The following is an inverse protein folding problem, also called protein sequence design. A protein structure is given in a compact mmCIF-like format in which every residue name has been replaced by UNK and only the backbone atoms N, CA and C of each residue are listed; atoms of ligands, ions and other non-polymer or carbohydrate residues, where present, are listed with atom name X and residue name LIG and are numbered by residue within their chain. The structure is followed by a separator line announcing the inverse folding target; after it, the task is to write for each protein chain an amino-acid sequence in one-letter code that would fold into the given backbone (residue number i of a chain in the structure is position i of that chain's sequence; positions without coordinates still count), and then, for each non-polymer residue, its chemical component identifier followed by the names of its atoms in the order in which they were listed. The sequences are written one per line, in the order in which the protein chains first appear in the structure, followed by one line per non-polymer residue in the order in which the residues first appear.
data_IF_127255206508
#
_entry.id   IF_127255206508
#
_cell.length_a   1.000
_cell.length_b   1.000
_cell.length_c   1.000
_cell.angle_alpha   90.00
_cell.angle_beta   90.00
_cell.angle_gamma   90.00
#
_symmetry.space_group_name_H-M   'P 1'
#
loop_
_entity.id
_entity.type
_entity.pdbx_description
1 polymer ?
#
# COMPACT_ATOMS: atom_id res chain seq x y z
N UNK A 1 -3.04 6.07 -15.48
CA UNK A 1 -2.65 6.96 -14.49
C UNK A 1 -1.94 6.13 -13.38
N UNK A 2 -0.35 6.89 -12.60
CA UNK A 2 -0.20 6.25 -11.45
C UNK A 2 -0.44 7.62 -10.88
N UNK A 3 -1.42 7.37 -9.32
CA UNK A 3 -1.26 7.76 -8.16
C UNK A 3 0.03 7.41 -6.66
N UNK A 4 0.14 8.31 -6.63
CA UNK A 4 1.43 8.45 -4.88
C UNK A 4 0.44 8.67 -3.85
N UNK A 5 0.51 8.79 -2.66
CA UNK A 5 -0.09 9.03 -1.57
C UNK A 5 1.50 8.39 -0.49
N UNK A 6 1.57 9.40 -0.02
CA UNK A 6 2.73 8.75 1.23
C UNK A 6 2.50 8.83 2.23
N UNK A 7 3.73 8.27 2.76
CA UNK A 7 3.51 7.78 4.69
C UNK A 7 2.91 9.27 5.67
N UNK A 8 2.15 9.42 6.70
CA UNK A 8 1.93 10.06 8.15
C UNK A 8 3.40 10.28 8.72
N UNK A 9 4.80 9.93 8.37
CA UNK A 9 5.87 9.85 9.00
C UNK A 9 6.19 11.35 9.67
N UNK A 10 6.27 11.97 10.42
CA UNK A 10 6.67 12.74 10.64
C UNK A 10 8.08 13.14 10.08
N UNK A 11 8.92 14.09 9.35
CA UNK A 11 10.10 14.11 8.91
C UNK A 11 10.64 15.23 9.82
N UNK A 12 12.18 15.17 10.25
CA UNK A 12 12.65 16.14 10.96
C UNK A 12 11.52 18.16 10.75
N UNK A 13 11.20 17.78 9.66
CA UNK A 13 10.58 18.98 9.25
C UNK A 13 9.23 19.54 8.75
N UNK A 14 8.44 18.51 9.52
CA UNK A 14 7.01 18.41 9.49
C UNK A 14 6.55 18.51 11.22
N UNK A 15 6.13 20.41 11.40
CA UNK A 15 6.10 20.62 12.62
C UNK A 15 4.63 20.90 12.87
N UNK A 16 3.94 20.06 11.67
CA UNK A 16 2.07 19.98 11.52
C UNK A 16 1.31 19.17 12.35
N UNK A 17 0.23 19.40 12.94
CA UNK A 17 -0.67 17.98 13.28
C UNK A 17 -0.46 16.98 12.21
N UNK A 18 -0.71 15.83 12.20
CA UNK A 18 -0.50 14.28 11.38
C UNK A 18 -1.66 14.46 10.47
N UNK A 19 -1.70 15.11 9.43
CA UNK A 19 -2.36 15.24 8.44
C UNK A 19 -2.91 13.62 8.05
N UNK A 20 -4.36 13.35 7.95
CA UNK A 20 -5.05 12.47 7.78
C UNK A 20 -5.14 11.62 6.82
N UNK A 21 -5.13 10.47 6.19
CA UNK A 21 -4.75 9.81 4.82
C UNK A 21 -5.61 9.62 4.19
N UNK A 22 -7.13 10.07 4.79
CA UNK A 22 -8.90 9.74 4.24
C UNK A 22 -8.79 10.72 3.48
N UNK A 23 -8.83 11.84 4.19
CA UNK A 23 -9.36 12.73 2.54
C UNK A 23 -8.30 13.10 1.05
N UNK A 24 -7.12 12.76 1.19
CA UNK A 24 -5.97 12.47 0.23
C UNK A 24 -6.75 11.08 -0.74
N UNK A 25 -7.36 9.89 -0.85
CA UNK A 25 -7.89 9.01 -1.13
C UNK A 25 -9.22 9.63 -1.99
N UNK A 26 -9.88 10.09 -1.54
CA UNK A 26 -11.07 11.16 -2.87
C UNK A 26 -10.61 12.13 -3.20
N UNK A 27 -9.58 13.06 -3.17
CA UNK A 27 -8.85 13.80 -3.57
C UNK A 27 -8.51 13.26 -5.23
N UNK A 28 -7.30 12.26 -4.86
CA UNK A 28 -6.92 11.08 -5.79
C UNK A 28 -7.67 11.03 -7.06
N UNK A 29 -8.77 10.05 -6.46
CA UNK A 29 -9.70 9.61 -7.67
C UNK A 29 -9.29 8.37 -8.15
N UNK A 30 -9.46 7.84 -9.49
CA UNK A 30 -9.58 6.52 -9.84
C UNK A 30 -7.81 6.10 -10.64
N UNK A 31 -7.34 5.28 -10.13
CA UNK A 31 -5.94 5.37 -10.89
C UNK A 31 -6.04 3.96 -11.77
N UNK A 32 -4.40 3.71 -11.96
CA UNK A 32 -4.58 2.54 -12.81
C UNK A 32 -3.15 1.86 -11.92
N UNK A 33 -2.43 2.28 -11.06
CA UNK A 33 -1.84 1.89 -9.97
C UNK A 33 -1.72 3.09 -9.01
N UNK A 34 -1.55 2.35 -7.98
CA UNK A 34 -1.84 3.31 -7.08
C UNK A 34 -0.34 2.55 -5.76
N UNK A 35 0.14 3.81 -5.54
CA UNK A 35 1.87 3.33 -5.12
C UNK A 35 1.76 3.83 -3.29
N UNK A 36 1.34 3.28 -2.16
CA UNK A 36 1.29 4.29 -1.03
C UNK A 36 2.76 3.64 0.53
N UNK A 37 2.36 4.31 0.91
CA UNK A 37 3.46 3.91 2.10
C UNK A 37 3.38 3.28 3.22
N UNK A 38 2.04 2.89 3.09
CA UNK A 38 1.33 2.39 4.26
C UNK A 38 0.53 0.92 4.08
N UNK A 39 0.23 -0.42 4.50
CA UNK A 39 -0.41 -1.40 3.82
C UNK A 39 -1.79 -0.93 4.07
N UNK A 40 -2.76 -1.49 3.09
CA UNK A 40 -4.18 -1.82 3.62
C UNK A 40 -4.51 -2.39 4.81
N UNK A 41 -5.51 -2.16 5.71
CA UNK A 41 -6.00 -2.71 6.57
C UNK A 41 -6.39 -4.45 6.41
N UNK A 42 -5.44 -4.93 6.00
CA UNK A 42 -5.65 -6.19 6.06
C UNK A 42 -4.20 -7.05 6.82
N UNK A 43 -4.88 -8.02 7.63
CA UNK A 43 -4.36 -8.54 8.64
C UNK A 43 -2.68 -9.64 7.77
N UNK A 44 -2.82 -9.93 6.61
CA UNK A 44 -2.18 -10.57 5.84
C UNK A 44 -1.34 -9.98 5.50
N UNK A 45 -1.71 -8.60 4.76
CA UNK A 45 -0.36 -7.82 4.55
C UNK A 45 0.22 -7.26 5.89
N UNK A 46 -0.52 -6.93 6.55
CA UNK A 46 -0.23 -5.76 7.93
C UNK A 46 -0.09 -6.67 9.16
N UNK A 47 0.36 -7.59 9.18
CA UNK A 47 0.88 -8.39 10.69
C UNK A 47 2.17 -8.48 10.28
N UNK A 48 3.35 -8.45 11.38
CA UNK A 48 4.48 -8.36 11.35
C UNK A 48 4.46 -9.61 11.79
N UNK A 49 5.41 -11.05 11.26
CA UNK A 49 5.48 -12.38 11.72
C UNK A 49 6.30 -12.10 13.35
N UNK A 50 7.13 -11.86 12.98
CA UNK A 50 8.10 -11.53 14.58
C UNK A 50 7.54 -11.25 15.76
N UNK A 51 6.78 -9.73 15.39
CA UNK A 51 6.42 -8.88 16.56
C UNK A 51 4.29 -9.76 16.90
N UNK A 52 4.29 -10.69 15.97
CA UNK A 52 3.03 -11.23 16.32
C UNK A 52 1.67 -10.11 15.82
N UNK A 53 1.95 -8.79 15.88
CA UNK A 53 1.36 -7.95 16.20
C UNK A 53 0.65 -7.30 14.47
N UNK A 54 -0.59 -6.86 14.31
CA UNK A 54 -0.19 -5.55 13.30
C UNK A 54 0.05 -4.24 13.43
N UNK A 55 0.67 -4.20 12.26
CA UNK A 55 1.44 -3.04 12.39
C UNK A 55 0.58 -2.00 11.62
N UNK A 56 1.11 -0.51 11.57
CA UNK A 56 0.63 0.32 10.92
C UNK A 56 0.03 0.45 9.65
N UNK A 57 -1.47 0.22 9.51
CA UNK A 57 -2.24 0.25 8.18
C UNK A 57 -3.42 1.08 8.36
N UNK A 58 -4.06 1.27 6.97
CA UNK A 58 -4.83 2.46 6.77
C UNK A 58 -6.23 1.46 6.07
N UNK A 59 -7.41 1.82 6.55
CA UNK A 59 -8.60 1.37 6.59
C UNK A 59 -9.35 2.31 5.75
N UNK A 60 -9.25 3.35 5.09
CA UNK A 60 -9.22 4.53 4.15
C UNK A 60 -8.74 3.80 3.06
N UNK A 61 -7.40 3.55 3.12
CA UNK A 61 -7.03 2.84 1.89
C UNK A 61 -7.48 1.65 1.15
N UNK A 62 -8.14 0.66 2.36
CA UNK A 62 -8.79 -0.52 2.01
C UNK A 62 -9.99 -0.35 1.28
N UNK A 63 -10.81 0.97 2.28
CA UNK A 63 -11.95 1.17 1.20
C UNK A 63 -12.03 1.71 0.31
N UNK A 64 -10.59 2.63 -0.33
CA UNK A 64 -10.23 2.72 -1.64
C UNK A 64 -9.86 1.91 -2.51
N UNK A 65 -8.93 0.97 -2.05
CA UNK A 65 -9.29 -0.45 -2.99
C UNK A 65 -9.77 -1.25 -3.34
N UNK A 66 -11.29 -1.31 -2.64
CA UNK A 66 -12.37 -1.93 -2.78
C UNK A 66 -13.42 -1.22 -3.80
N UNK A 67 -13.50 0.07 -3.48
CA UNK A 67 -14.35 1.15 -4.59
C UNK A 67 -13.19 1.27 -6.40
N UNK A 68 -12.49 1.87 -5.79
CA UNK A 68 -12.01 1.90 -7.32
C UNK A 68 -11.07 1.00 -8.15
N UNK A 69 -10.47 0.10 -7.44
CA UNK A 69 -10.26 -0.89 -7.75
C UNK A 69 -9.09 -0.78 -8.96
N UNK A 70 -7.81 -0.11 -8.31
CA UNK A 70 -6.68 -0.10 -10.01
C UNK A 70 -6.46 -1.51 -9.58
N UNK A 71 -5.60 -1.83 -10.99
CA UNK A 71 -5.58 -3.22 -11.47
C UNK A 71 -4.40 -3.31 -10.35
N UNK A 72 -3.18 -2.35 -9.80
CA UNK A 72 -2.10 -2.65 -8.96
C UNK A 72 -1.78 -1.67 -8.25
N UNK A 73 -1.77 -2.28 -6.66
CA UNK A 73 -1.51 -1.59 -5.65
C UNK A 73 -0.21 -1.99 -5.29
N UNK A 74 0.77 -0.64 -4.79
CA UNK A 74 2.02 -1.21 -4.33
C UNK A 74 1.89 -0.42 -2.64
N UNK A 75 2.61 -0.99 -1.87
CA UNK A 75 2.74 -0.60 -0.24
C UNK A 75 3.96 -0.97 0.14
N UNK A 76 4.68 -0.35 1.17
CA UNK A 76 6.15 -0.12 1.68
C UNK A 76 5.33 -0.82 3.68
N UNK A 77 7.04 -0.55 4.23
CA UNK A 77 6.31 -0.35 5.68
C UNK A 77 6.27 -1.83 6.44
N UNK A 78 5.95 -2.31 5.86
CA UNK A 78 5.47 -3.71 6.60
C UNK A 78 7.03 -4.55 6.41
N UNK A 79 8.03 -4.99 7.26
CA UNK A 79 9.11 -5.68 7.00
C UNK A 79 8.83 -6.79 6.77
N UNK A 80 8.36 -7.73 7.76
CA UNK A 80 8.48 -9.00 8.05
C UNK A 80 6.66 -9.66 7.92
N UNK A 81 5.85 -9.16 6.46
CA UNK A 81 4.80 -9.27 6.80
C UNK A 81 4.07 -10.96 6.55
N UNK A 82 2.99 -11.67 6.87
CA UNK A 82 2.55 -12.60 6.75
C UNK A 82 2.26 -12.83 5.27
N UNK A 83 1.97 -12.24 4.75
CA UNK A 83 1.79 -12.42 3.36
C UNK A 83 2.42 -10.75 2.49
N UNK A 84 3.28 -11.71 1.46
CA UNK A 84 3.62 -10.61 0.74
C UNK A 84 2.91 -9.73 -0.11
N UNK A 85 1.69 -10.42 -0.99
CA UNK A 85 0.59 -9.78 -1.74
C UNK A 85 -0.75 -10.68 -1.58
N UNK A 86 -1.94 -9.61 -2.24
CA UNK A 86 -2.70 -10.28 -1.78
C UNK A 86 -3.82 -9.55 -2.50
N UNK A 87 -4.85 -10.66 -3.35
CA UNK A 87 -5.90 -9.96 -4.16
C UNK A 87 -7.23 -9.24 -3.38
N UNK A 88 -7.62 -7.95 -3.89
CA UNK A 88 -8.54 -7.06 -3.23
C UNK A 88 -9.18 -6.53 -4.26
N UNK A 89 -10.83 -7.10 -4.12
CA UNK A 89 -11.58 -7.54 -5.28
C UNK A 89 -10.54 -7.73 -7.05
N UNK A 90 -10.11 -6.66 -7.51
CA UNK A 90 -9.14 -6.53 -9.27
C UNK A 90 -8.60 -6.32 -8.75
N UNK A 91 -7.93 -5.77 -7.66
CA UNK A 91 -6.43 -5.05 -7.18
C UNK A 91 -5.63 -6.19 -6.86
N UNK A 92 -4.14 -6.23 -7.61
CA UNK A 92 -3.25 -6.58 -6.55
C UNK A 92 -2.75 -6.09 -5.80
N UNK A 93 -2.24 -6.09 -4.70
CA UNK A 93 -2.05 -5.64 -3.77
C UNK A 93 -0.38 -6.13 -3.22
N UNK A 94 0.49 -5.65 -3.59
CA UNK A 94 1.87 -6.30 -3.05
C UNK A 94 2.97 -5.38 -1.87
N UNK A 95 3.43 -5.72 -1.66
CA UNK A 95 4.58 -5.09 -0.63
C UNK A 95 5.97 -5.26 -1.09
N UNK A 96 6.18 -3.91 -1.56
CA UNK A 96 7.37 -4.07 -2.47
C UNK A 96 8.66 -3.30 -1.50
N UNK A 97 8.45 -2.99 -0.20
CA UNK A 97 9.23 -2.45 0.93
C UNK A 97 10.53 -4.24 1.28
N UNK A 98 9.94 -5.02 1.10
CA UNK A 98 10.56 -6.41 1.09
C UNK A 98 12.08 -6.59 0.63
N UNK A 99 12.48 -5.38 -0.34
CA UNK A 99 13.73 -5.16 -0.67
C UNK A 99 14.55 -5.23 -0.05
N UNK A 100 14.19 -4.29 1.68
CA UNK A 100 15.83 -4.39 2.21
C UNK A 100 15.96 -5.94 2.96
N UNK A 101 15.56 -6.75 2.55
CA UNK A 101 15.70 -8.62 3.42
C UNK A 101 16.11 -9.53 2.22
N UNK A 102 15.76 -9.00 1.05
CA UNK A 102 16.22 -9.94 -0.03
C UNK A 102 17.36 -9.39 -0.93
N UNK A 103 17.56 -7.56 -0.53
CA UNK A 103 18.31 -7.55 -2.04
C UNK A 103 17.90 -7.33 -3.78
N UNK A 104 16.63 -8.32 -3.70
CA UNK A 104 15.91 -8.22 -4.88
C UNK A 104 14.12 -7.34 -5.39
N UNK A 105 14.66 -6.24 -6.30
CA UNK A 105 13.37 -5.50 -6.35
C UNK A 105 12.53 -6.11 -7.39
N UNK A 106 11.37 -5.60 -6.74
CA UNK A 106 9.98 -6.35 -6.92
C UNK A 106 10.04 -5.91 -8.47
N UNK A 107 9.88 -7.19 -9.18
CA UNK A 107 9.97 -7.36 -10.93
C UNK A 107 7.96 -7.53 -10.68
N UNK A 108 7.29 -6.53 -11.91
CA UNK A 108 6.23 -6.55 -12.01
C UNK A 108 6.27 -6.46 -13.79
N UNK A 109 5.89 -7.52 -13.94
CA UNK A 109 5.73 -7.70 -15.87
C UNK A 109 3.97 -6.34 -15.38
N UNK A 110 4.25 -5.45 -17.03
CA UNK A 110 2.50 -4.88 -17.14
C UNK A 110 1.64 -6.27 -17.69
N UNK A 111 0.73 -6.39 -17.20
CA UNK A 111 -0.30 -7.18 -17.45
C UNK A 111 -0.82 -6.41 -18.89
N UNK A 112 -0.53 -7.66 -20.07
CA UNK A 112 -0.78 -6.76 -21.37
C UNK A 112 -2.36 -6.69 -21.44
N UNK A 113 -2.84 -5.45 -22.09
CA UNK A 113 -4.40 -5.67 -22.64
C UNK A 113 -4.71 -6.94 -22.50
N UNK A 114 -5.92 -7.63 -22.19
CA UNK A 114 -6.57 -8.26 -22.66
C UNK A 114 -7.47 -8.21 -23.86
N UNK A 115 -7.22 -8.89 -24.83
CA UNK A 115 -8.29 -8.62 -25.88
C UNK A 115 -9.60 -8.77 -26.38
#
# INVERSE_FOLDING_TARGET
RVGFIGGTGRTLFDLGPPNPLEGRFDALGPVDILCTHVAPAIPALSTDVITGRPERSSKALLGYLQREQPAFHFFGDIHQPKAREWQIGATHSRNVGYFRATGLPTRHAARGKGR
#
